data_IF_069044466243
#
_entry.id   IF_069044466243
#
_cell.length_a   1.000
_cell.length_b   1.000
_cell.length_c   1.000
_cell.angle_alpha   90.00
_cell.angle_beta   90.00
_cell.angle_gamma   90.00
#
_symmetry.space_group_name_H-M   'P 1'
#
loop_
_entity.id
_entity.type
_entity.pdbx_description
1 polymer ?
#
# COMPACT_ATOMS: atom_id res chain seq x y z
N UNK A 1 -9.52 17.26 39.85
CA UNK A 1 -10.20 16.95 38.46
C UNK A 1 -8.83 16.64 38.05
N UNK A 2 -8.86 15.21 37.24
CA UNK A 2 -7.91 14.22 36.50
C UNK A 2 -8.09 14.62 35.27
N UNK A 3 -6.87 15.19 34.46
CA UNK A 3 -6.75 15.05 33.37
C UNK A 3 -6.29 13.63 33.22
N UNK A 4 -7.71 12.99 32.10
CA UNK A 4 -7.22 11.92 31.29
C UNK A 4 -6.66 12.10 30.37
N UNK A 5 -5.60 12.40 30.52
CA UNK A 5 -5.03 12.17 28.76
C UNK A 5 -4.18 10.88 28.30
N UNK A 6 -5.38 10.20 28.10
CA UNK A 6 -5.30 8.90 27.21
C UNK A 6 -4.76 8.81 26.22
N UNK A 7 -3.22 9.12 26.34
CA UNK A 7 -2.16 8.96 25.26
C UNK A 7 -2.61 7.24 25.04
N UNK A 8 -3.20 7.20 23.91
CA UNK A 8 -3.39 5.60 23.03
C UNK A 8 -1.62 5.16 23.72
N UNK A 9 -1.66 3.71 24.14
CA UNK A 9 -0.13 3.28 24.57
C UNK A 9 0.18 3.24 23.15
N UNK A 10 1.81 3.46 23.18
CA UNK A 10 2.84 2.95 22.07
C UNK A 10 2.48 1.66 21.43
N UNK A 11 2.37 0.70 22.41
CA UNK A 11 2.07 -0.82 21.77
C UNK A 11 0.40 -0.85 21.05
N UNK A 12 -1.08 -0.28 21.37
CA UNK A 12 -1.77 -0.29 20.75
C UNK A 12 -1.38 0.50 19.07
N UNK A 13 -0.68 1.66 19.10
CA UNK A 13 -0.39 2.54 17.88
C UNK A 13 0.31 0.95 16.60
N UNK A 14 1.32 0.61 17.67
CA UNK A 14 2.45 -0.56 16.90
C UNK A 14 1.54 -1.78 16.65
N UNK A 15 0.33 -2.13 17.31
CA UNK A 15 -0.52 -3.51 16.68
C UNK A 15 -1.10 -3.12 15.24
N UNK A 16 -2.09 -1.92 15.63
CA UNK A 16 -2.67 -1.30 14.59
C UNK A 16 -1.97 -1.30 13.32
N UNK A 17 -0.91 -0.55 13.07
CA UNK A 17 0.00 0.08 12.22
C UNK A 17 0.46 -1.54 11.82
N UNK A 18 0.79 -2.59 12.32
CA UNK A 18 1.66 -3.63 12.21
C UNK A 18 0.47 -4.25 11.22
N UNK A 19 -0.94 -4.80 11.66
CA UNK A 19 -1.52 -5.26 10.99
C UNK A 19 -1.80 -5.14 9.53
N UNK A 20 -2.42 -4.12 8.83
CA UNK A 20 -2.31 -4.31 7.90
C UNK A 20 -0.76 -5.02 6.64
N UNK A 21 0.56 -4.93 7.03
CA UNK A 21 1.66 -5.58 6.91
C UNK A 21 1.65 -7.49 6.85
N UNK A 22 1.24 -7.55 8.17
CA UNK A 22 1.32 -8.96 8.38
C UNK A 22 -0.15 -9.45 7.78
N UNK A 23 -1.36 -8.62 7.75
CA UNK A 23 -2.39 -9.14 6.58
C UNK A 23 -2.05 -9.29 5.35
N UNK A 24 -1.23 -8.35 4.56
CA UNK A 24 -0.64 -8.55 3.03
C UNK A 24 0.27 -9.38 2.92
N UNK A 25 1.36 -9.61 3.68
CA UNK A 25 2.39 -11.08 3.97
C UNK A 25 1.37 -12.27 4.01
N UNK A 26 0.52 -12.38 4.91
CA UNK A 26 -0.42 -13.93 5.32
C UNK A 26 -0.71 -13.90 3.84
N UNK A 27 -1.66 -13.06 3.03
CA UNK A 27 -2.27 -12.95 2.00
C UNK A 27 -1.65 -13.46 0.61
N UNK A 28 -0.71 -12.47 0.55
CA UNK A 28 0.39 -13.04 -0.64
C UNK A 28 1.20 -14.13 -0.55
N UNK A 29 1.63 -14.96 0.55
CA UNK A 29 2.17 -16.09 0.87
C UNK A 29 1.04 -17.33 0.66
N UNK A 30 -0.40 -17.06 1.20
CA UNK A 30 -1.41 -17.92 1.51
C UNK A 30 -1.83 -18.20 -0.03
N UNK A 31 -2.04 -17.13 -1.49
CA UNK A 31 -2.39 -17.27 -2.57
C UNK A 31 -1.32 -17.30 -3.24
N UNK A 32 0.00 -17.26 -2.97
CA UNK A 32 1.46 -18.51 -3.37
C UNK A 32 1.12 -20.06 -3.39
N UNK A 33 0.66 -19.82 -2.22
CA UNK A 33 0.98 -21.24 -1.38
C UNK A 33 -0.19 -22.03 -2.32
N UNK A 34 -1.41 -21.77 -1.97
CA UNK A 34 -2.54 -22.56 -2.50
C UNK A 34 -2.92 -22.33 -3.78
N UNK A 35 -2.43 -21.39 -4.68
CA UNK A 35 -2.87 -20.84 -5.93
C UNK A 35 -2.13 -20.66 -6.96
N UNK A 36 -1.00 -20.12 -7.09
CA UNK A 36 -0.04 -20.37 -7.63
C UNK A 36 0.72 -21.71 -8.38
N UNK A 37 0.85 -21.76 -9.80
CA UNK A 37 1.07 -22.86 -10.42
C UNK A 37 2.47 -23.09 -10.40
N UNK A 38 3.02 -24.74 -10.05
CA UNK A 38 4.09 -24.79 -9.91
C UNK A 38 5.27 -24.16 -10.74
N UNK A 39 6.65 -23.86 -10.06
CA UNK A 39 7.60 -23.21 -10.37
C UNK A 39 7.24 -22.13 -11.13
N UNK A 40 6.00 -21.07 -10.69
CA UNK A 40 5.86 -19.58 -11.09
C UNK A 40 7.14 -18.95 -10.27
N UNK A 41 7.26 -18.09 -10.84
CA UNK A 41 8.03 -16.94 -10.11
C UNK A 41 7.06 -16.00 -9.38
N UNK A 42 7.11 -15.78 -7.80
CA UNK A 42 6.18 -15.21 -6.98
C UNK A 42 6.93 -13.28 -7.64
N UNK A 43 5.72 -12.77 -7.32
CA UNK A 43 5.57 -11.23 -7.58
C UNK A 43 4.79 -10.99 -6.52
N UNK A 44 4.79 -9.94 -5.42
CA UNK A 44 4.18 -9.34 -4.52
C UNK A 44 3.16 -8.80 -5.45
N UNK A 45 1.81 -9.11 -4.56
CA UNK A 45 0.80 -7.87 -5.34
C UNK A 45 0.44 -6.66 -4.50
N UNK A 46 1.48 -6.69 -3.25
CA UNK A 46 1.29 -5.40 -1.99
C UNK A 46 2.49 -4.56 -2.71
N UNK A 47 3.47 -5.25 -3.40
CA UNK A 47 4.93 -3.96 -3.48
C UNK A 47 4.59 -2.43 -4.34
N UNK A 48 3.49 -2.80 -5.18
CA UNK A 48 3.21 -1.11 -5.82
C UNK A 48 2.42 -0.27 -5.10
N UNK A 49 1.73 -1.18 -4.03
CA UNK A 49 1.13 -0.56 -2.78
C UNK A 49 1.77 0.06 -1.74
N UNK A 50 3.28 -0.62 -1.60
CA UNK A 50 4.49 -0.36 -0.54
C UNK A 50 5.08 0.97 -1.31
N UNK A 51 5.48 1.10 -2.39
CA UNK A 51 6.08 2.05 -3.17
C UNK A 51 4.96 3.41 -3.17
N UNK A 52 3.78 2.90 -3.65
CA UNK A 52 2.62 4.46 -3.35
C UNK A 52 2.60 4.84 -2.14
N UNK A 53 2.44 3.99 -0.87
CA UNK A 53 2.53 4.28 0.54
C UNK A 53 3.71 5.14 0.88
N UNK A 54 4.91 4.16 0.11
CA UNK A 54 6.39 5.53 0.47
C UNK A 54 6.41 6.64 0.35
N UNK A 55 5.69 6.90 -1.59
CA UNK A 55 5.97 8.36 -1.99
C UNK A 55 4.96 9.20 -1.42
N UNK A 56 4.19 8.55 -1.13
CA UNK A 56 3.20 9.94 -0.08
C UNK A 56 3.47 10.04 1.33
N UNK A 57 4.16 8.87 1.70
CA UNK A 57 4.85 9.63 3.50
C UNK A 57 5.54 10.33 3.08
N UNK A 58 6.79 10.11 2.05
CA UNK A 58 7.92 11.09 1.80
C UNK A 58 7.26 12.07 1.84
N UNK A 59 6.35 12.43 0.57
CA UNK A 59 5.46 13.97 -0.02
C UNK A 59 5.28 14.45 1.50
N UNK A 60 4.76 14.27 2.46
CA UNK A 60 4.11 14.66 3.71
C UNK A 60 5.01 14.61 4.36
N UNK A 61 6.87 13.88 4.71
CA UNK A 61 7.22 14.36 5.53
C UNK A 61 8.66 15.28 4.78
N UNK A 62 8.52 15.68 3.22
CA UNK A 62 8.51 16.66 3.05
C UNK A 62 8.52 18.37 2.99
N UNK A 63 6.98 17.97 2.57
CA UNK A 63 6.00 19.56 2.35
C UNK A 63 5.04 19.33 3.91
N UNK A 64 4.51 18.33 4.69
CA UNK A 64 3.72 18.39 4.95
C UNK A 64 4.05 19.39 6.51
N UNK A 65 3.59 20.29 6.43
CA UNK A 65 3.00 21.59 8.02
C UNK A 65 2.43 20.86 9.33
N UNK A 66 3.49 19.30 9.69
CA UNK A 66 3.29 18.23 10.39
C UNK A 66 3.81 18.78 11.95
N UNK A 67 3.33 18.96 13.46
CA UNK A 67 4.16 19.31 14.72
C UNK A 67 4.53 17.94 14.95
N UNK A 68 5.75 18.25 15.55
CA UNK A 68 6.82 17.72 15.82
C UNK A 68 6.09 16.45 16.94
N UNK A 69 5.18 16.13 17.61
CA UNK A 69 4.75 15.33 17.94
C UNK A 69 4.11 14.30 17.10
N UNK A 70 3.31 14.84 16.02
CA UNK A 70 2.78 13.76 15.26
C UNK A 70 4.12 13.47 13.85
N UNK A 71 4.11 14.32 13.76
CA UNK A 71 5.53 13.69 13.00
C UNK A 71 6.39 12.08 13.29
N UNK A 72 7.00 12.30 15.06
CA UNK A 72 7.45 11.08 15.85
C UNK A 72 6.45 9.82 15.65
N UNK A 73 5.11 10.22 15.90
CA UNK A 73 4.09 9.09 15.72
C UNK A 73 4.06 8.26 13.99
N UNK A 74 3.83 9.62 13.29
CA UNK A 74 4.61 8.72 12.32
C UNK A 74 5.43 8.14 11.53
N UNK A 75 6.66 8.78 11.99
CA UNK A 75 7.65 8.32 11.21
C UNK A 75 7.91 6.87 12.16
N UNK A 76 7.26 6.55 13.67
CA UNK A 76 7.18 5.30 14.29
C UNK A 76 6.39 4.37 13.69
N UNK A 77 5.65 4.55 13.10
CA UNK A 77 4.49 3.89 12.38
C UNK A 77 5.18 3.60 11.22
N UNK A 78 5.75 4.59 9.86
CA UNK A 78 6.86 3.92 9.15
C UNK A 78 7.52 3.12 9.25
N UNK A 79 8.14 3.22 10.26
CA UNK A 79 9.61 2.23 10.68
C UNK A 79 8.94 1.21 10.95
N UNK A 80 7.54 0.34 10.34
CA UNK A 80 6.91 -0.77 10.82
C UNK A 80 6.84 -1.27 9.00
N UNK A 81 6.89 -0.39 8.20
CA UNK A 81 7.08 -1.06 6.80
C UNK A 81 8.07 -1.96 6.39
N UNK A 82 9.06 -2.07 7.65
CA UNK A 82 10.71 -3.03 7.33
C UNK A 82 9.65 -4.61 7.82
N UNK A 83 8.39 -5.16 8.37
CA UNK A 83 7.73 -6.06 8.86
C UNK A 83 7.27 -6.53 7.61
N UNK A 84 6.62 -5.98 6.55
CA UNK A 84 6.57 -5.91 5.44
C UNK A 84 7.33 -6.22 4.13
N UNK A 85 8.40 -5.21 4.28
CA UNK A 85 9.42 -5.37 3.12
C UNK A 85 10.87 -6.66 3.50
N UNK A 86 10.90 -6.95 4.20
CA UNK A 86 11.71 -8.27 4.88
C UNK A 86 11.06 -9.74 5.06
N UNK A 87 9.99 -9.40 5.18
CA UNK A 87 8.93 -10.29 4.66
C UNK A 87 8.65 -10.84 3.40
N UNK A 88 8.55 -9.98 2.61
CA UNK A 88 8.42 -10.14 0.75
C UNK A 88 10.01 -10.67 0.17
N UNK A 89 10.78 -9.70 1.11
CA UNK A 89 12.22 -10.13 0.56
C UNK A 89 12.16 -11.63 1.10
N UNK A 90 12.37 -11.92 1.92
CA UNK A 90 12.29 -13.26 2.27
C UNK A 90 11.84 -14.36 1.36
N UNK A 91 10.32 -14.27 1.67
CA UNK A 91 10.16 -15.53 0.86
C UNK A 91 10.30 -14.97 -0.34
N UNK A 92 10.62 -14.05 -0.72
CA UNK A 92 10.89 -13.77 -2.81
C UNK A 92 12.47 -14.58 -2.71
N UNK A 93 13.06 -14.42 -2.04
CA UNK A 93 14.46 -15.19 -2.31
C UNK A 93 14.87 -16.82 -1.80
N UNK A 94 13.42 -17.28 -0.85
CA UNK A 94 13.42 -18.42 -0.84
C UNK A 94 12.39 -19.33 -1.76
N UNK A 95 11.65 -18.68 -2.24
CA UNK A 95 10.31 -19.92 -2.83
C UNK A 95 10.68 -19.37 -4.27
N UNK A 96 11.16 -18.42 -5.10
CA UNK A 96 11.69 -17.94 -6.42
C UNK A 96 12.94 -18.23 -6.80
N UNK A 97 12.97 -18.30 -8.35
CA UNK A 97 13.81 -18.94 -8.86
C UNK A 97 15.38 -17.84 -9.25
N UNK A 98 16.73 -18.14 -8.67
CA UNK A 98 17.56 -17.12 -8.56
C UNK A 98 17.76 -15.78 -9.59
N UNK A 99 17.13 -15.63 -10.43
CA UNK A 99 17.22 -14.45 -11.67
C UNK A 99 15.86 -13.72 -11.59
N UNK A 100 15.23 -13.59 -10.80
CA UNK A 100 14.27 -12.72 -10.72
C UNK A 100 14.80 -11.14 -11.22
N UNK A 101 14.26 -10.34 -11.87
CA UNK A 101 14.51 -8.96 -11.60
C UNK A 101 13.45 -8.17 -10.55
N UNK A 102 12.51 -9.29 -10.20
CA UNK A 102 11.89 -8.72 -8.98
C UNK A 102 12.59 -8.83 -7.46
N UNK A 103 13.97 -9.32 -7.26
CA UNK A 103 15.28 -8.95 -6.37
C UNK A 103 15.23 -7.52 -6.71
N UNK A 104 15.35 -6.41 -7.61
CA UNK A 104 15.89 -5.23 -7.52
C UNK A 104 14.51 -4.14 -6.96
N UNK A 105 13.38 -4.39 -7.33
CA UNK A 105 11.84 -4.42 -6.34
C UNK A 105 12.11 -4.32 -4.99
N UNK A 106 12.54 -5.91 -4.58
CA UNK A 106 12.18 -6.07 -3.45
C UNK A 106 13.55 -5.54 -2.84
N UNK A 107 14.46 -5.11 -3.57
CA UNK A 107 15.89 -4.30 -2.27
C UNK A 107 15.42 -3.09 -2.84
N UNK A 108 14.80 -2.12 -3.16
CA UNK A 108 14.41 -1.03 -3.19
C UNK A 108 13.37 -0.95 -1.91
N UNK A 109 12.60 -1.85 -2.10
CA UNK A 109 11.90 -1.86 -0.57
C UNK A 109 12.27 -2.02 0.37
N UNK A 110 13.41 -2.85 0.81
CA UNK A 110 14.36 -2.62 2.32
C UNK A 110 14.92 -1.75 2.52
N UNK A 111 15.60 -1.07 1.25
CA UNK A 111 16.07 0.03 1.47
C UNK A 111 15.52 0.76 2.18
N UNK A 112 14.04 1.18 1.20
CA UNK A 112 13.28 2.42 1.58
C UNK A 112 12.90 2.13 3.24
N UNK A 113 12.48 0.98 3.62
CA UNK A 113 12.55 0.74 5.47
C UNK A 113 13.69 1.04 6.12
N UNK A 114 14.90 1.13 5.64
CA UNK A 114 15.81 1.29 6.18
C UNK A 114 16.55 2.55 6.78
N UNK A 115 15.56 3.51 5.19
CA UNK A 115 15.67 4.98 5.20
C UNK A 115 15.18 5.72 6.47
N UNK A 116 13.45 4.55 6.61
CA UNK A 116 12.86 5.41 7.69
C UNK A 116 13.30 4.94 9.24
N UNK A 117 13.93 4.47 9.13
CA UNK A 117 14.22 3.84 10.56
C UNK A 117 15.92 4.75 10.85
N UNK A 118 16.51 5.21 9.90
CA UNK A 118 17.96 6.18 9.47
C UNK A 118 17.52 7.34 9.36
N UNK A 119 16.05 7.96 9.48
CA UNK A 119 15.52 9.19 8.68
C UNK A 119 16.11 10.40 10.03
N UNK A 120 17.23 11.21 9.88
CA UNK A 120 17.65 12.36 10.59
C UNK A 120 16.40 12.94 11.26
N UNK A 121 16.68 13.85 12.08
CA UNK A 121 15.80 14.87 12.81
C UNK A 121 15.99 16.06 11.75
N UNK A 122 14.71 16.76 11.80
CA UNK A 122 14.19 17.79 10.78
C UNK A 122 15.82 18.86 11.06
N UNK A 123 16.16 18.86 11.90
CA UNK A 123 16.70 19.99 12.50
C UNK A 123 18.38 20.17 11.74
N UNK A 124 18.89 18.92 10.91
CA UNK A 124 19.75 18.87 10.18
C UNK A 124 19.12 18.90 8.56
N UNK A 125 18.96 19.87 8.05
CA UNK A 125 18.29 19.98 7.00
C UNK A 125 18.72 19.67 5.54
N UNK A 126 19.57 19.65 5.52
CA UNK A 126 20.52 19.54 4.24
C UNK A 126 20.90 17.67 4.22
N UNK A 127 21.12 17.21 4.92
CA UNK A 127 21.14 15.93 5.33
C UNK A 127 19.70 15.02 5.32
N UNK A 128 19.04 15.70 5.95
CA UNK A 128 17.22 15.27 6.13
C UNK A 128 16.57 15.29 4.52
N UNK A 129 16.98 16.61 3.99
CA UNK A 129 16.20 16.71 2.63
C UNK A 129 16.98 16.22 1.47
N UNK A 130 18.37 15.34 1.55
CA UNK A 130 19.01 14.75 0.97
C UNK A 130 18.78 13.25 0.75
N UNK A 131 18.48 12.50 1.98
CA UNK A 131 17.30 11.46 2.27
C UNK A 131 16.26 11.43 2.04
N UNK A 132 15.53 12.09 1.86
CA UNK A 132 14.08 12.58 1.18
C UNK A 132 14.07 11.93 -0.13
N UNK A 133 15.13 12.81 -0.34
CA UNK A 133 15.30 12.68 -2.30
C UNK A 133 16.35 11.36 -2.90
N UNK A 134 16.95 10.58 -1.99
CA UNK A 134 17.79 9.48 -1.90
C UNK A 134 16.33 8.32 -2.15
N UNK A 135 15.69 8.45 -1.12
CA UNK A 135 14.19 7.72 -0.77
C UNK A 135 13.42 7.52 -2.44
N UNK A 136 12.85 8.75 -2.66
CA UNK A 136 12.24 9.17 -4.01
C UNK A 136 12.88 8.55 -4.66
N UNK A 137 13.88 8.50 -5.08
CA UNK A 137 14.64 7.68 -5.90
C UNK A 137 14.78 6.58 -5.98
N UNK A 138 14.65 5.70 -4.63
CA UNK A 138 14.61 3.86 -4.89
C UNK A 138 13.41 3.85 -4.92
N UNK A 139 12.10 4.54 -4.57
CA UNK A 139 10.73 4.69 -4.86
C UNK A 139 11.12 4.73 -6.34
N UNK A 140 11.42 5.66 -7.05
CA UNK A 140 11.10 5.71 -8.59
C UNK A 140 11.95 4.38 -9.22
N UNK A 141 12.93 3.60 -8.95
CA UNK A 141 13.76 2.52 -9.19
C UNK A 141 12.65 1.41 -8.92
N UNK A 142 12.18 1.37 -7.74
CA UNK A 142 11.24 0.16 -7.79
C UNK A 142 9.74 0.32 -8.55
N UNK A 143 9.74 1.52 -8.53
CA UNK A 143 8.50 1.39 -9.12
C UNK A 143 8.66 1.12 -11.37
N UNK A 144 9.64 1.68 -11.42
CA UNK A 144 10.30 1.61 -12.86
C UNK A 144 10.69 -0.35 -13.26
N UNK A 145 10.95 -0.67 -12.15
CA UNK A 145 11.51 -2.19 -12.28
C UNK A 145 10.00 -3.09 -12.04
N UNK A 146 8.87 -2.63 -11.14
CA UNK A 146 7.97 -3.27 -10.80
C UNK A 146 7.51 -3.42 -12.14
N UNK A 147 6.99 -2.06 -12.65
CA UNK A 147 6.28 -2.30 -14.17
C UNK A 147 6.88 -3.40 -15.27
N UNK A 148 8.79 -3.12 -15.39
CA UNK A 148 9.12 -3.27 -16.25
C UNK A 148 8.91 -4.89 -16.34
N UNK A 149 8.97 -5.40 -15.03
CA UNK A 149 8.23 -7.07 -14.99
C UNK A 149 6.70 -7.57 -15.21
N UNK A 150 6.22 -6.91 -14.51
CA UNK A 150 4.53 -6.78 -15.53
C UNK A 150 4.22 -7.02 -17.05
N UNK A 151 4.76 -5.63 -17.60
CA UNK A 151 4.25 -5.17 -18.57
C UNK A 151 5.86 -6.30 -20.06
N UNK A 152 6.79 -6.58 -19.36
CA UNK A 152 8.03 -7.13 -20.45
C UNK A 152 8.65 -8.54 -20.21
N UNK A 153 8.15 -8.48 -19.31
CA UNK A 153 8.62 -10.25 -18.98
C UNK A 153 7.56 -11.11 -18.44
N UNK A 154 6.25 -10.90 -18.05
CA UNK A 154 5.47 -11.55 -17.69
C UNK A 154 4.33 -11.21 -18.46
N UNK A 155 3.96 -10.75 -19.72
CA UNK A 155 3.03 -10.17 -20.07
C UNK A 155 1.56 -11.45 -20.28
N UNK A 156 0.66 -10.89 -19.26
CA UNK A 156 -0.43 -11.81 -19.37
C UNK A 156 -1.87 -11.10 -18.50
N UNK A 157 -2.56 -10.91 -19.42
CA UNK A 157 -4.01 -10.75 -19.00
C UNK A 157 -4.54 -11.34 -17.34
N UNK A 158 -4.05 -12.67 -17.34
CA UNK A 158 -4.66 -13.00 -15.54
C UNK A 158 -3.73 -12.15 -14.63
N UNK A 159 -2.24 -12.21 -15.04
CA UNK A 159 -1.37 -11.22 -14.14
C UNK A 159 -1.93 -9.71 -14.23
N UNK A 160 -2.22 -8.85 -14.93
CA UNK A 160 -2.66 -8.12 -15.20
C UNK A 160 -4.32 -7.42 -14.06
N UNK A 161 -5.13 -9.08 -13.59
CA UNK A 161 -5.97 -8.81 -13.15
C UNK A 161 -5.07 -9.01 -11.53
N UNK A 162 -4.24 -9.96 -11.41
CA UNK A 162 -4.10 -10.57 -9.78
C UNK A 162 -3.17 -8.95 -9.45
N UNK A 163 -2.55 -8.75 -10.27
CA UNK A 163 -1.53 -7.39 -9.71
C UNK A 163 -1.98 -5.80 -10.75
N UNK A 164 -3.56 -6.18 -10.66
CA UNK A 164 -3.99 -4.71 -10.91
C UNK A 164 -3.36 -3.24 -10.10
N UNK A 165 -2.70 -3.00 -10.89
CA UNK A 165 -1.69 -1.40 -10.83
C UNK A 165 -2.80 -0.24 -10.20
N UNK A 166 -3.84 0.19 -10.31
CA UNK A 166 -4.90 0.50 -10.02
C UNK A 166 -5.55 0.74 -8.67
N UNK A 167 -5.76 -0.99 -8.65
CA UNK A 167 -5.90 -1.57 -7.04
C UNK A 167 -4.72 -1.12 -6.35
N UNK A 168 -3.26 -1.98 -6.17
CA UNK A 168 -2.69 -1.73 -5.78
C UNK A 168 -1.99 -0.39 -5.38
N UNK A 169 -1.83 0.41 -6.23
CA UNK A 169 -1.89 2.33 -5.94
C UNK A 169 -2.92 2.53 -4.96
N UNK A 170 -4.36 2.54 -5.25
CA UNK A 170 -5.68 2.72 -4.28
C UNK A 170 -5.20 2.02 -2.55
N UNK A 171 -4.58 0.97 -2.93
CA UNK A 171 -4.36 0.62 -1.32
C UNK A 171 -3.24 1.23 -0.74
N UNK A 172 -1.98 1.96 -1.47
CA UNK A 172 -1.24 2.35 -1.13
C UNK A 172 -1.74 4.20 -0.35
N UNK A 173 -2.68 4.35 -1.11
CA UNK A 173 -3.40 5.83 -0.89
C UNK A 173 -3.85 5.53 0.43
N UNK A 174 -4.47 4.40 0.49
CA UNK A 174 -5.58 4.19 1.62
C UNK A 174 -4.37 3.93 2.92
N UNK A 175 -3.59 3.06 2.92
CA UNK A 175 -2.88 3.08 3.81
C UNK A 175 -1.84 4.26 4.04
N UNK A 176 -1.38 5.36 3.29
CA UNK A 176 -0.98 6.20 4.08
C UNK A 176 -1.86 7.51 4.41
N UNK A 177 -3.05 7.16 4.17
CA UNK A 177 -4.35 8.37 4.63
C UNK A 177 -4.77 7.34 6.29
N UNK A 178 -4.66 6.16 6.61
CA UNK A 178 -4.93 5.51 7.60
C UNK A 178 -3.92 5.78 8.52
N UNK A 179 -2.64 5.22 7.81
CA UNK A 179 -1.41 5.97 9.01
C UNK A 179 -1.19 7.31 9.88
N UNK A 180 -1.89 8.14 8.54
CA UNK A 180 -1.96 9.61 9.27
C UNK A 180 -2.91 10.28 9.84
N UNK A 181 -3.92 9.13 9.67
CA UNK A 181 -5.44 9.31 11.09
C UNK A 181 -4.80 8.58 12.26
N UNK A 182 -4.23 7.31 11.73
CA UNK A 182 -3.16 6.66 13.74
C UNK A 182 -2.49 7.63 13.74
N UNK A 183 -1.62 8.50 13.25
CA UNK A 183 -0.41 9.69 13.96
C UNK A 183 -1.43 10.81 14.50
N UNK A 184 -2.65 11.23 14.45
CA UNK A 184 -3.74 11.65 15.00
C UNK A 184 -3.03 13.49 13.99
N UNK A 185 -2.51 12.81 12.57
CA UNK A 185 -2.48 13.72 11.74
C UNK A 185 -3.81 15.32 11.79
N UNK A 186 -3.10 16.49 11.57
CA UNK A 186 -4.07 17.85 11.15
C UNK A 186 -4.27 18.05 10.09
N UNK A 187 -3.69 17.67 9.00
CA UNK A 187 -3.35 17.80 7.93
C UNK A 187 -5.12 17.31 7.31
N UNK A 188 -6.04 18.03 7.32
CA UNK A 188 -7.58 17.85 6.87
C UNK A 188 -7.75 18.02 5.70
N UNK A 189 -7.02 19.08 4.76
CA UNK A 189 -6.98 19.28 3.32
C UNK A 189 -6.27 18.49 2.52
N UNK A 190 -5.20 17.79 2.96
CA UNK A 190 -4.39 16.75 2.51
C UNK A 190 -5.23 15.64 2.48
N UNK A 191 -5.85 15.48 3.47
CA UNK A 191 -6.59 13.90 3.66
C UNK A 191 -8.05 14.08 2.66
N UNK A 192 -8.59 15.35 2.60
CA UNK A 192 -9.37 15.39 1.43
C UNK A 192 -8.69 15.13 -0.12
N UNK A 193 -7.55 16.02 -0.11
CA UNK A 193 -7.06 15.34 -1.66
C UNK A 193 -6.19 14.06 -1.45
N UNK A 194 -6.07 13.04 -0.71
CA UNK A 194 -5.95 11.92 -0.60
C UNK A 194 -7.29 10.79 -0.97
N UNK A 195 -8.21 11.28 -0.52
CA UNK A 195 -9.81 10.64 -0.89
C UNK A 195 -9.91 11.20 -1.95
N UNK A 196 -9.69 12.12 -2.52
CA UNK A 196 -10.09 12.55 -4.11
C UNK A 196 -9.46 12.08 -4.86
N UNK A 197 -7.92 11.74 -5.30
CA UNK A 197 -7.23 10.30 -5.45
C UNK A 197 -7.30 9.31 -5.46
N UNK A 198 -7.90 8.45 -4.38
CA UNK A 198 -8.31 7.44 -4.17
C UNK A 198 -9.74 7.28 -4.59
N UNK A 199 -11.18 7.60 -4.41
CA UNK A 199 -11.84 7.94 -5.92
C UNK A 199 -11.37 8.25 -7.16
N UNK A 200 -10.67 8.32 -7.63
CA UNK A 200 -9.99 8.87 -8.90
C UNK A 200 -9.81 7.22 -9.20
N UNK A 201 -8.75 6.74 -8.44
CA UNK A 201 -7.61 5.47 -8.81
C UNK A 201 -8.97 4.42 -8.82
N UNK A 202 -9.98 4.85 -7.58
CA UNK A 202 -10.73 3.66 -7.43
C UNK A 202 -11.70 3.90 -8.97
N UNK A 203 -11.81 4.44 -9.39
CA UNK A 203 -12.61 4.69 -10.76
C UNK A 203 -12.02 4.32 -11.84
N UNK A 204 -10.56 4.46 -11.77
CA UNK A 204 -9.88 3.75 -13.18
C UNK A 204 -9.36 2.82 -12.71
N UNK A 205 -9.43 2.07 -11.59
CA UNK A 205 -9.29 0.68 -11.05
C UNK A 205 -10.56 -0.54 -11.74
N UNK A 206 -11.63 0.17 -11.63
CA UNK A 206 -13.01 -0.30 -12.33
C UNK A 206 -12.97 -0.52 -13.96
N UNK A 207 -12.76 0.73 -14.48
CA UNK A 207 -12.24 0.81 -15.93
C UNK A 207 -11.50 -0.36 -16.48
N UNK A 208 -10.45 -0.06 -15.96
CA UNK A 208 -8.93 -1.07 -15.85
C UNK A 208 -9.78 -2.62 -15.89
N UNK A 209 -10.27 -3.06 -14.57
CA UNK A 209 -10.93 -4.59 -14.48
C UNK A 209 -11.79 -5.40 -15.80
N UNK A 210 -12.76 -3.77 -15.99
CA UNK A 210 -13.90 -4.61 -17.06
C UNK A 210 -13.36 -4.83 -18.29
N UNK A 211 -12.15 -3.54 -18.50
CA UNK A 211 -11.01 -3.88 -19.50
C UNK A 211 -10.43 -5.24 -19.74
N UNK A 212 -9.64 -5.23 -18.64
CA UNK A 212 -9.33 -6.50 -18.88
C UNK A 212 -10.01 -7.97 -19.02
N UNK A 213 -11.05 -7.96 -18.22
CA UNK A 213 -12.07 -9.03 -18.23
C UNK A 213 -12.93 -8.95 -19.70
N UNK A 214 -12.96 -7.82 -20.31
CA UNK A 214 -13.26 -8.25 -21.78
C UNK A 214 -12.91 -9.02 -22.58
N UNK A 215 -11.23 -8.73 -22.72
CA UNK A 215 -10.39 -9.29 -23.32
C UNK A 215 -10.04 -10.76 -22.90
N UNK A 216 -10.14 -11.22 -21.58
CA UNK A 216 -10.42 -12.89 -21.49
C UNK A 216 -11.22 -13.09 -21.72
N UNK A 217 -10.33 -14.68 -22.18
CA UNK A 217 -11.78 -15.85 -23.16
C UNK A 217 -12.44 -16.54 -21.70
N UNK A 218 -14.34 -16.01 -21.71
CA UNK A 218 -15.41 -16.62 -21.37
C UNK A 218 -15.21 -17.29 -20.16
N UNK A 219 -14.54 -18.66 -20.40
CA UNK A 219 -13.95 -19.76 -19.84
C UNK A 219 -13.43 -19.63 -18.79
N UNK A 220 -13.01 -18.58 -18.29
CA UNK A 220 -11.77 -18.57 -17.66
C UNK A 220 -12.30 -17.40 -16.97
N UNK A 221 -13.27 -16.65 -16.74
CA UNK A 221 -13.33 -15.56 -16.01
C UNK A 221 -14.53 -16.55 -14.75
N UNK A 222 -14.11 -16.73 -13.63
CA UNK A 222 -14.87 -17.03 -12.28
C UNK A 222 -15.95 -16.29 -12.13
N UNK A 223 -17.05 -16.20 -12.48
CA UNK A 223 -18.21 -15.15 -11.99
C UNK A 223 -18.39 -14.88 -10.47
N UNK A 224 -18.45 -15.82 -9.76
CA UNK A 224 -18.72 -15.92 -8.22
C UNK A 224 -17.49 -14.92 -7.34
N UNK A 225 -15.82 -14.95 -7.71
CA UNK A 225 -14.92 -13.88 -7.17
C UNK A 225 -14.66 -12.79 -8.08
N UNK A 226 -15.20 -12.56 -9.28
CA UNK A 226 -15.01 -11.59 -9.99
C UNK A 226 -16.28 -10.36 -9.25
N UNK A 227 -17.58 -10.86 -8.99
CA UNK A 227 -18.26 -10.26 -8.67
C UNK A 227 -18.41 -10.17 -6.85
N UNK A 228 -17.71 -10.86 -6.55
CA UNK A 228 -17.24 -10.60 -4.94
C UNK A 228 -16.50 -9.34 -5.25
N UNK A 229 -15.17 -9.10 -6.00
CA UNK A 229 -14.68 -8.17 -6.28
C UNK A 229 -14.87 -6.55 -6.30
N UNK A 230 -16.30 -6.48 -6.82
CA UNK A 230 -17.13 -5.79 -7.47
C UNK A 230 -17.92 -5.00 -6.18
N UNK A 231 -18.16 -6.18 -5.44
CA UNK A 231 -18.81 -5.95 -4.44
C UNK A 231 -17.98 -4.89 -3.97
N UNK A 232 -16.94 -5.47 -3.03
CA UNK A 232 -15.67 -5.29 -2.22
C UNK A 232 -15.23 -3.45 -2.93
N UNK A 233 -15.42 -3.52 -3.98
CA UNK A 233 -15.02 -2.02 -4.74
C UNK A 233 -15.60 -1.09 -4.46
N UNK A 234 -16.99 -1.49 -4.55
CA UNK A 234 -18.45 -0.65 -4.61
C UNK A 234 -18.02 -0.42 -2.99
N UNK A 235 -18.36 -1.43 -1.97
CA UNK A 235 -17.94 -0.99 -0.91
C UNK A 235 -16.52 0.03 -0.32
N UNK A 236 -15.84 -0.10 -0.95
CA UNK A 236 -14.53 0.93 -0.81
C UNK A 236 -15.21 2.16 -1.40
N UNK A 237 -15.88 2.24 -2.17
CA UNK A 237 -16.16 3.91 -3.23
C UNK A 237 -17.30 4.51 -2.35
N UNK A 238 -17.89 3.66 -1.42
CA UNK A 238 -19.15 3.84 -0.74
C UNK A 238 -18.65 4.42 0.67
N UNK A 239 -17.40 3.95 1.24
CA UNK A 239 -16.46 4.28 2.72
C UNK A 239 -16.34 5.67 2.04
N UNK A 240 -15.46 5.70 1.24
CA UNK A 240 -14.61 7.16 0.72
C UNK A 240 -15.57 8.28 0.27
N UNK A 241 -16.50 7.62 -0.20
CA UNK A 241 -18.01 8.83 -0.35
C UNK A 241 -18.23 9.38 1.38
N UNK A 242 -18.24 8.32 1.94
CA UNK A 242 -18.85 9.14 3.20
C UNK A 242 -17.29 9.88 3.61
N UNK A 243 -16.38 9.00 3.52
CA UNK A 243 -15.20 10.42 3.66
C UNK A 243 -15.17 11.31 3.44
N UNK A 244 -15.17 11.74 1.75
CA UNK A 244 -15.62 12.70 1.57
C UNK A 244 -17.11 14.23 1.79
N UNK A 245 -18.07 13.42 1.82
CA UNK A 245 -19.23 13.90 2.14
C UNK A 245 -19.79 14.47 3.42
N UNK A 246 -18.80 13.36 4.42
CA UNK A 246 -19.20 12.94 6.08
C UNK A 246 -18.50 14.67 5.98
N UNK A 247 -18.73 14.69 7.35
CA UNK A 247 -18.42 15.98 7.89
C UNK A 247 -17.01 15.88 9.05
N UNK A 248 -16.75 14.37 9.16
CA UNK A 248 -15.16 13.88 9.47
C UNK A 248 -14.60 12.57 8.53
N UNK A 249 -13.89 14.13 7.91
CA UNK A 249 -12.41 13.16 7.51
C UNK A 249 -11.75 11.99 7.75
N UNK A 250 -11.42 12.07 9.46
CA UNK A 250 -10.89 11.56 10.09
C UNK A 250 -11.58 9.79 10.44
N UNK A 251 -12.82 9.81 10.22
CA UNK A 251 -13.29 8.84 10.42
C UNK A 251 -12.86 7.43 10.45
N UNK A 252 -12.10 7.13 11.21
CA UNK A 252 -11.17 5.51 11.66
C UNK A 252 -11.80 4.71 11.28
N UNK A 253 -13.21 4.10 11.29
CA UNK A 253 -14.03 3.20 10.55
C UNK A 253 -13.97 2.78 9.14
N UNK A 254 -14.30 4.57 8.69
CA UNK A 254 -14.20 4.33 7.23
C UNK A 254 -13.00 3.85 6.48
N UNK A 255 -11.93 4.69 6.97
CA UNK A 255 -10.39 4.71 6.75
C UNK A 255 -9.87 2.95 6.61
N UNK A 256 -10.49 2.28 7.78
CA UNK A 256 -10.39 1.11 7.96
C UNK A 256 -10.38 -0.25 6.94
N UNK A 257 -12.18 0.22 7.04
CA UNK A 257 -12.85 -0.93 6.57
C UNK A 257 -12.80 -0.79 5.14
N UNK A 258 -12.27 0.93 4.41
CA UNK A 258 -11.80 0.60 2.52
C UNK A 258 -10.84 -0.06 2.86
N UNK A 259 -9.42 0.34 3.41
CA UNK A 259 -8.16 -0.08 3.76
C UNK A 259 -7.75 -1.85 3.19
N UNK A 260 -8.79 -2.54 5.02
CA UNK A 260 -8.78 -3.98 4.40
C UNK A 260 -9.29 -4.41 3.86
N UNK A 261 -10.87 -3.88 3.05
CA UNK A 261 -11.65 -4.45 1.69
C UNK A 261 -10.50 -4.16 1.03
N UNK A 262 -9.78 -2.86 0.41
CA UNK A 262 -8.57 -3.06 -0.65
C UNK A 262 -7.43 -4.12 -0.61
N UNK A 263 -7.06 -4.79 0.44
CA UNK A 263 -6.13 -5.66 0.45
C UNK A 263 -6.56 -6.74 0.27
N UNK A 264 -8.09 -7.17 -0.13
CA UNK A 264 -8.60 -8.42 -0.64
C UNK A 264 -8.33 -8.29 -2.32
N UNK A 265 -8.18 -6.95 -2.96
CA UNK A 265 -7.90 -7.53 -4.21
C UNK A 265 -7.45 -8.50 -5.06
N UNK A 266 -6.34 -8.69 -4.34
CA UNK A 266 -5.49 -10.45 -5.50
C UNK A 266 -6.64 -11.13 -5.30
N UNK A 267 -7.71 -11.46 -4.66
CA UNK A 267 -8.46 -12.76 -4.67
C UNK A 267 -9.53 -12.45 -5.35
N UNK A 268 -9.20 -11.88 -6.67
CA UNK A 268 -10.14 -11.38 -8.03
C UNK A 268 -9.94 -12.90 -8.94
N UNK A 269 -9.03 -13.18 -8.76
CA UNK A 269 -8.55 -14.49 -10.07
C UNK A 269 -7.92 -16.08 -9.57
N UNK A 270 -8.76 -16.30 -8.66
CA UNK A 270 -8.86 -17.49 -8.03
C UNK A 270 -10.51 -17.59 -8.24
#
# INVERSE_FOLDING_TARGET
>A
MMHNHSSKSKQEIAIHASLPFVLMLFIEMALNFYSAPRNSIFISPYLLSFFTLGLISFIVLWKGEICNGQRKRFTFVLTLLVIFSIGNFLYSVIFTPKHSPAIISNLAAVFLSIIYWRLPKPKEESVYNTMIYCAIGIIAIGFIQYFAIYWFELPSLFNWLRANNFAQILLGILLAGWFLVLAESRLEKFLKILVKLALMVAVLNYIWTAFVLYLLPQQLINYVTVSGYFIIQFCILAMLGWLLLGKNIKNMTAWTIATFMAILYPFINI
#
